data_IF_945947403566
#
_entry.id   IF_945947403566
#
_cell.length_a   1.000
_cell.length_b   1.000
_cell.length_c   1.000
_cell.angle_alpha   90.00
_cell.angle_beta   90.00
_cell.angle_gamma   90.00
#
_symmetry.space_group_name_H-M   'P 1'
#
loop_
_entity.id
_entity.type
_entity.pdbx_description
1 polymer ?
#
# COMPACT_ATOMS: atom_id res chain seq x y z
N UNK A 1 -62.89 -43.57 -26.10
CA UNK A 1 -63.63 -43.38 -26.22
C UNK A 1 -62.37 -42.40 -26.71
N UNK A 2 -62.56 -41.65 -27.73
CA UNK A 2 -62.06 -40.41 -28.27
C UNK A 2 -61.48 -39.33 -27.11
N UNK A 3 -60.41 -38.87 -27.48
CA UNK A 3 -60.32 -37.61 -28.48
C UNK A 3 -59.53 -36.55 -28.03
N UNK A 4 -58.45 -35.69 -28.31
CA UNK A 4 -57.57 -35.63 -29.09
C UNK A 4 -56.81 -33.38 -28.85
N UNK A 5 -56.37 -33.67 -29.59
CA UNK A 5 -55.35 -32.43 -29.08
C UNK A 5 -55.27 -31.01 -28.89
N UNK A 6 -53.65 -30.71 -29.13
CA UNK A 6 -53.68 -29.15 -29.02
C UNK A 6 -52.16 -28.64 -28.49
N UNK A 7 -51.36 -28.85 -29.15
CA UNK A 7 -50.34 -27.96 -29.82
C UNK A 7 -49.71 -27.10 -28.75
N UNK A 8 -48.67 -27.68 -28.30
CA UNK A 8 -47.41 -26.39 -28.80
C UNK A 8 -47.47 -24.90 -28.12
N UNK A 9 -46.48 -24.55 -27.92
CA UNK A 9 -45.49 -23.61 -27.93
C UNK A 9 -44.32 -23.42 -26.68
N UNK A 10 -43.40 -23.58 -27.76
CA UNK A 10 -41.80 -23.21 -27.03
C UNK A 10 -41.68 -21.81 -26.77
N UNK A 11 -41.53 -20.95 -25.79
CA UNK A 11 -40.92 -20.13 -25.23
C UNK A 11 -39.45 -20.00 -24.72
N UNK A 12 -38.66 -20.44 -25.41
CA UNK A 12 -36.90 -20.06 -24.70
C UNK A 12 -36.87 -18.91 -23.97
N UNK A 13 -36.59 -19.24 -22.57
CA UNK A 13 -36.02 -17.94 -21.89
C UNK A 13 -34.62 -17.91 -21.92
N UNK A 14 -34.24 -17.06 -22.50
CA UNK A 14 -32.18 -16.76 -22.93
C UNK A 14 -31.86 -16.83 -21.17
N UNK A 15 -30.98 -17.33 -21.29
CA UNK A 15 -30.47 -17.45 -19.40
C UNK A 15 -29.50 -15.51 -19.94
N UNK A 16 -29.68 -14.36 -19.19
CA UNK A 16 -28.88 -13.43 -19.16
C UNK A 16 -27.47 -14.31 -18.11
N UNK A 17 -26.31 -14.38 -18.72
CA UNK A 17 -24.91 -14.60 -18.22
C UNK A 17 -25.06 -12.65 -17.63
N UNK A 18 -25.20 -12.94 -16.18
CA UNK A 18 -24.83 -12.07 -15.07
C UNK A 18 -23.18 -11.97 -15.15
N UNK A 19 -22.49 -10.99 -16.30
CA UNK A 19 -21.39 -10.45 -15.93
C UNK A 19 -20.42 -9.63 -14.75
N UNK A 20 -20.33 -10.31 -13.61
CA UNK A 20 -20.17 -9.68 -11.96
C UNK A 20 -18.93 -8.75 -12.76
N UNK A 21 -18.80 -7.74 -12.76
CA UNK A 21 -17.28 -6.88 -12.62
C UNK A 21 -16.94 -6.82 -11.61
N UNK A 22 -15.64 -7.12 -11.21
CA UNK A 22 -14.90 -7.15 -9.89
C UNK A 22 -14.89 -6.09 -9.18
N UNK A 23 -15.61 -5.52 -8.27
CA UNK A 23 -15.37 -4.54 -7.11
C UNK A 23 -14.62 -3.75 -6.34
N UNK A 24 -12.69 -4.27 -6.87
CA UNK A 24 -11.98 -4.16 -6.30
C UNK A 24 -10.80 -3.21 -6.74
N UNK A 25 -11.54 -2.15 -7.41
CA UNK A 25 -10.45 -1.16 -7.91
C UNK A 25 -10.81 0.73 -7.83
N UNK A 26 -11.99 0.86 -6.63
CA UNK A 26 -12.11 1.81 -6.17
C UNK A 26 -11.27 2.19 -5.25
N UNK A 27 -10.45 2.99 -4.49
CA UNK A 27 -10.06 3.85 -3.77
C UNK A 27 -8.17 3.88 -3.88
N UNK A 28 -7.49 3.81 -4.68
CA UNK A 28 -5.95 4.44 -4.26
C UNK A 28 -6.11 5.73 -4.08
N UNK A 29 -5.10 6.55 -3.51
CA UNK A 29 -5.02 7.96 -2.44
C UNK A 29 -4.59 8.59 -4.24
N UNK A 30 -5.25 9.33 -4.24
CA UNK A 30 -4.97 10.36 -5.14
C UNK A 30 -3.59 10.81 -5.39
N UNK A 31 -2.77 10.10 -6.43
CA UNK A 31 -1.29 10.75 -7.16
C UNK A 31 -0.70 9.89 -7.30
N UNK A 32 -0.69 8.25 -7.67
CA UNK A 32 0.23 7.08 -7.74
C UNK A 32 -1.04 6.41 -9.10
N UNK A 33 -0.74 7.16 -10.22
CA UNK A 33 -0.92 6.28 -11.89
C UNK A 33 -0.28 4.94 -11.73
N UNK A 34 -0.64 3.78 -11.33
CA UNK A 34 0.09 2.52 -11.71
C UNK A 34 0.03 2.52 -13.53
N UNK A 35 0.68 2.82 -14.51
CA UNK A 35 0.75 2.61 -15.46
C UNK A 35 0.76 1.13 -15.46
N UNK A 36 -0.14 0.25 -15.94
CA UNK A 36 0.39 -1.29 -16.02
C UNK A 36 1.38 -1.52 -17.25
N UNK A 37 2.75 -1.36 -17.18
CA UNK A 37 3.69 -1.46 -17.75
C UNK A 37 3.45 -3.49 -17.42
N UNK A 38 4.42 -3.97 -18.53
CA UNK A 38 4.74 -5.26 -18.60
C UNK A 38 5.49 -5.78 -17.43
N UNK A 39 5.25 -7.12 -17.14
CA UNK A 39 6.30 -7.51 -15.52
C UNK A 39 7.04 -7.71 -16.15
N UNK A 40 8.22 -6.35 -15.99
CA UNK A 40 9.81 -6.18 -16.05
C UNK A 40 10.42 -6.99 -14.57
N UNK A 41 10.92 -8.15 -14.68
CA UNK A 41 11.75 -8.62 -13.37
C UNK A 41 12.39 -7.69 -13.12
N UNK A 42 12.13 -6.92 -12.26
CA UNK A 42 13.13 -6.02 -10.93
C UNK A 42 13.79 -6.94 -10.87
N UNK A 43 15.07 -7.10 -10.59
CA UNK A 43 16.18 -6.89 -9.71
C UNK A 43 15.95 -6.44 -8.10
N UNK A 44 16.16 -7.42 -7.23
CA UNK A 44 15.84 -7.15 -5.50
C UNK A 44 16.76 -6.04 -5.42
N UNK A 45 17.56 -5.27 -6.18
CA UNK A 45 18.29 -4.44 -6.21
C UNK A 45 17.69 -3.17 -6.42
N UNK A 46 17.21 -2.88 -7.93
CA UNK A 46 16.49 -2.08 -8.48
C UNK A 46 15.05 -1.67 -7.56
N UNK A 47 14.97 -2.10 -6.50
CA UNK A 47 13.23 -2.50 -5.61
C UNK A 47 13.38 -1.20 -5.08
N UNK A 48 14.34 -0.54 -4.60
CA UNK A 48 13.98 -0.01 -3.59
C UNK A 48 15.24 1.87 -4.43
N UNK A 49 14.95 1.93 -5.45
CA UNK A 49 15.53 2.83 -6.29
C UNK A 49 14.98 4.42 -6.14
N UNK A 50 13.55 4.38 -6.25
CA UNK A 50 12.72 5.76 -5.82
C UNK A 50 12.83 5.78 -4.45
N UNK A 51 13.49 5.31 -3.47
CA UNK A 51 13.62 5.79 -2.14
C UNK A 51 15.02 6.82 -1.62
N UNK A 52 15.22 8.13 -1.35
CA UNK A 52 15.94 8.63 -1.08
C UNK A 52 16.57 7.88 0.03
N UNK A 53 17.84 7.89 0.69
CA UNK A 53 18.61 7.40 2.17
C UNK A 53 17.74 5.94 2.06
N UNK A 54 18.21 5.66 3.79
CA UNK A 54 17.40 4.16 4.09
C UNK A 54 18.09 3.31 3.97
N UNK A 55 19.18 3.41 3.37
CA UNK A 55 20.10 2.37 3.25
C UNK A 55 20.17 1.31 4.04
N UNK A 56 20.26 1.31 5.29
CA UNK A 56 20.45 0.35 6.41
C UNK A 56 19.01 -0.49 6.32
N UNK A 57 17.42 0.47 5.62
CA UNK A 57 16.04 -0.01 6.22
C UNK A 57 15.98 -1.13 4.29
N UNK A 58 16.63 -0.78 3.70
CA UNK A 58 16.65 -1.03 2.25
C UNK A 58 17.14 -2.50 2.07
N UNK A 59 18.30 -2.30 3.07
CA UNK A 59 18.83 -3.78 2.64
C UNK A 59 18.66 -4.50 4.22
N UNK A 60 17.25 -4.15 5.00
CA UNK A 60 16.91 -5.75 5.79
C UNK A 60 16.06 -6.07 5.17
N UNK A 61 15.03 -5.33 4.29
CA UNK A 61 14.25 -5.55 3.29
C UNK A 61 14.74 -6.23 2.55
N UNK A 62 15.72 -6.41 1.79
CA UNK A 62 16.59 -7.08 0.82
C UNK A 62 16.70 -8.83 1.95
N UNK A 63 17.75 -8.90 2.85
CA UNK A 63 17.54 -9.94 3.74
C UNK A 63 16.31 -10.60 4.21
N UNK A 64 15.61 -9.93 4.30
CA UNK A 64 13.89 -10.56 4.57
C UNK A 64 13.69 -11.42 3.14
N UNK A 65 14.01 -10.34 2.35
CA UNK A 65 13.13 -11.36 0.88
C UNK A 65 13.89 -12.91 0.81
N UNK A 66 14.87 -12.67 0.83
CA UNK A 66 16.46 -13.43 0.77
C UNK A 66 16.32 -14.59 1.74
N UNK A 67 15.20 -14.31 2.82
CA UNK A 67 15.43 -15.08 3.92
C UNK A 67 14.72 -16.61 3.96
N UNK A 68 15.13 -17.65 4.21
CA UNK A 68 14.51 -19.09 4.12
C UNK A 68 13.31 -18.53 5.07
N UNK A 69 12.74 -18.30 5.90
CA UNK A 69 11.85 -18.02 6.92
C UNK A 69 11.17 -16.79 6.64
N UNK A 70 10.14 -16.79 6.62
CA UNK A 70 9.62 -15.54 6.45
C UNK A 70 9.78 -14.11 7.73
N UNK A 71 10.15 -13.48 7.54
CA UNK A 71 10.94 -11.84 8.61
C UNK A 71 9.55 -10.78 8.10
N UNK A 72 9.38 -10.85 8.86
CA UNK A 72 8.01 -9.80 9.17
C UNK A 72 8.50 -8.17 9.66
N UNK A 73 8.12 -7.10 8.74
CA UNK A 73 8.59 -5.66 9.43
C UNK A 73 7.53 -5.03 9.16
N UNK A 74 7.37 -4.15 10.14
CA UNK A 74 6.57 -3.20 10.52
C UNK A 74 7.22 -1.86 10.84
N UNK A 75 6.97 -0.98 9.70
CA UNK A 75 7.13 0.66 9.73
C UNK A 75 6.18 1.21 10.48
N UNK A 76 6.97 1.77 11.47
CA UNK A 76 6.49 2.39 12.77
C UNK A 76 6.88 3.74 12.46
N UNK A 77 5.67 4.80 12.62
CA UNK A 77 6.20 6.13 12.82
C UNK A 77 5.25 7.52 12.03
N UNK A 78 5.35 9.02 12.39
CA UNK A 78 4.99 9.67 12.02
C UNK A 78 4.27 9.48 10.33
N UNK A 79 3.16 10.65 9.76
CA UNK A 79 2.57 10.60 8.86
C UNK A 79 4.10 11.30 7.69
N UNK A 80 3.90 10.76 6.51
CA UNK A 80 5.15 11.69 6.06
C UNK A 80 6.52 11.45 5.86
N UNK A 81 6.66 10.49 6.73
CA UNK A 81 7.83 9.38 7.04
C UNK A 81 8.54 8.45 5.58
N UNK A 82 8.05 8.61 4.68
CA UNK A 82 8.14 7.53 3.74
C UNK A 82 7.50 6.11 3.86
N UNK A 83 6.91 5.38 4.86
CA UNK A 83 6.80 4.21 4.96
C UNK A 83 5.82 3.96 3.88
N UNK A 84 4.88 4.84 3.69
CA UNK A 84 3.92 3.92 2.43
C UNK A 84 4.68 4.20 1.00
N UNK A 85 5.88 4.14 0.89
CA UNK A 85 6.84 4.35 -0.46
C UNK A 85 7.70 3.40 -0.40
N UNK A 86 7.58 2.65 0.85
CA UNK A 86 8.74 1.26 1.24
C UNK A 86 7.30 -0.20 0.66
N UNK A 87 6.36 -0.01 1.18
CA UNK A 87 5.07 -0.55 1.17
C UNK A 87 4.73 -1.06 -0.80
N UNK A 88 4.46 0.51 -1.42
CA UNK A 88 4.56 0.30 -2.47
C UNK A 88 5.51 -0.17 -3.14
N UNK A 89 6.81 0.26 -3.34
CA UNK A 89 7.80 -0.80 -3.13
C UNK A 89 7.41 -2.41 -3.69
N UNK A 90 6.95 -2.98 -2.65
CA UNK A 90 6.75 -4.08 -1.95
C UNK A 90 5.80 -4.92 -3.41
N UNK A 91 4.79 -4.23 -3.37
CA UNK A 91 3.95 -4.09 -4.03
C UNK A 91 4.56 -4.53 -5.52
N UNK A 92 5.83 -4.15 -5.95
CA UNK A 92 6.30 -4.90 -7.35
C UNK A 92 6.76 -5.74 -6.97
N UNK A 93 6.71 -6.49 -6.17
CA UNK A 93 7.24 -8.15 -6.23
C UNK A 93 6.24 -9.20 -6.33
N UNK A 94 6.51 -10.18 -7.13
CA UNK A 94 6.31 -11.08 -7.94
C UNK A 94 5.13 -11.65 -6.53
N UNK A 95 3.53 -11.95 -6.88
CA UNK A 95 2.96 -12.21 -6.00
C UNK A 95 2.70 -11.43 -4.77
N UNK A 96 3.11 -10.43 -4.41
CA UNK A 96 2.52 -9.43 -3.75
C UNK A 96 1.09 -8.91 -3.73
N UNK A 97 0.51 -8.87 -2.47
CA UNK A 97 -1.01 -8.38 -2.00
C UNK A 97 -0.63 -7.32 -0.94
N UNK A 98 -1.83 -5.62 -1.59
CA UNK A 98 -2.03 -4.96 -0.46
C UNK A 98 -2.85 -4.93 0.03
N UNK A 99 -2.94 -4.16 1.19
CA UNK A 99 -4.49 -3.88 1.49
C UNK A 99 -4.10 -2.62 2.51
N UNK A 100 -5.44 -1.67 2.51
CA UNK A 100 -5.42 -1.23 4.16
C UNK A 100 -6.07 -1.52 5.05
N UNK A 101 -5.40 -1.20 6.27
CA UNK A 101 -5.56 -1.76 7.45
C UNK A 101 -7.58 -1.46 7.80
N UNK A 102 -7.85 -0.66 7.49
CA UNK A 102 -9.57 0.22 7.83
C UNK A 102 -10.12 -1.02 6.83
N UNK A 103 -9.71 -0.92 5.43
CA UNK A 103 -10.78 -1.96 4.84
C UNK A 103 -10.54 -3.39 4.61
N UNK A 104 -9.56 -3.86 5.40
CA UNK A 104 -9.33 -5.71 5.59
C UNK A 104 -10.17 -6.02 6.89
N UNK A 105 -10.97 -6.82 6.61
CA UNK A 105 -11.82 -7.76 7.11
C UNK A 105 -11.37 -8.83 7.21
N UNK A 106 -11.33 -9.69 8.43
CA UNK A 106 -11.04 -10.97 8.42
C UNK A 106 -11.25 -11.94 7.43
N UNK A 107 -12.78 -12.37 7.26
CA UNK A 107 -13.14 -13.09 5.95
C UNK A 107 -12.49 -12.84 4.75
N UNK A 108 -12.63 -10.87 4.29
CA UNK A 108 -11.91 -11.28 3.21
C UNK A 108 -10.19 -10.98 2.95
N UNK A 109 -9.38 -10.94 3.96
CA UNK A 109 -8.15 -11.13 3.66
C UNK A 109 -8.07 -13.01 3.47
N UNK A 110 -8.66 -13.71 4.57
CA UNK A 110 -8.39 -15.13 4.64
C UNK A 110 -8.77 -15.99 3.21
N UNK A 111 -10.19 -15.19 2.50
CA UNK A 111 -10.69 -15.77 1.47
C UNK A 111 -9.36 -15.53 0.21
N UNK A 112 -8.84 -14.11 0.66
CA UNK A 112 -7.83 -13.64 -0.89
C UNK A 112 -6.46 -14.84 -0.47
N UNK A 113 -6.18 -15.00 1.01
CA UNK A 113 -4.97 -16.03 0.94
C UNK A 113 -5.62 -17.50 0.48
N UNK A 114 -6.77 -17.83 0.86
CA UNK A 114 -6.76 -19.08 -0.14
C UNK A 114 -6.87 -19.15 -1.43
N UNK A 115 -7.52 -17.89 -2.15
CA UNK A 115 -7.48 -17.69 -3.47
C UNK A 115 -5.88 -17.51 -3.67
N UNK A 116 -5.41 -16.46 -3.60
CA UNK A 116 -4.22 -15.81 -4.21
C UNK A 116 -3.19 -16.82 -3.97
N UNK A 117 -2.63 -17.25 -2.74
CA UNK A 117 -1.22 -17.87 -2.17
C UNK A 117 -0.18 -16.33 -2.28
N UNK A 118 -0.33 -15.25 -1.57
CA UNK A 118 0.20 -14.16 -2.03
C UNK A 118 2.07 -14.58 -1.45
N UNK A 119 3.33 -14.06 -1.59
CA UNK A 119 4.39 -14.63 -1.09
C UNK A 119 4.54 -13.97 -0.24
N UNK A 120 3.56 -12.16 -0.57
CA UNK A 120 4.04 -10.96 0.03
C UNK A 120 2.64 -10.36 0.14
N UNK A 121 2.54 -9.83 1.53
CA UNK A 121 1.20 -9.49 2.37
C UNK A 121 1.90 -7.87 2.52
N UNK A 122 1.19 -6.98 2.21
CA UNK A 122 1.13 -5.84 2.49
C UNK A 122 0.26 -4.97 2.97
N UNK A 123 0.39 -4.11 4.12
CA UNK A 123 -0.90 -4.02 4.67
C UNK A 123 -0.62 -2.45 5.32
N UNK A 124 -1.07 -1.61 4.93
CA UNK A 124 -0.47 -0.51 4.88
C UNK A 124 -1.70 0.42 5.88
N UNK A 125 -1.18 1.08 7.04
CA UNK A 125 -1.87 1.56 8.04
C UNK A 125 -2.97 0.71 9.57
N UNK A 126 -1.89 -0.56 9.25
CA UNK A 126 -2.32 -1.90 10.21
C UNK A 126 -3.09 -1.29 11.24
N UNK A 127 -2.80 -0.15 12.09
CA UNK A 127 -3.30 0.56 13.40
C UNK A 127 -5.23 0.76 13.24
N UNK A 128 -5.69 0.73 11.66
CA UNK A 128 -6.45 0.69 11.42
C UNK A 128 -7.59 0.03 11.19
N UNK A 129 -6.79 -1.66 11.38
CA UNK A 129 -8.04 -2.82 11.41
C UNK A 129 -7.91 -3.45 12.49
N UNK A 130 -8.88 -3.55 12.71
CA UNK A 130 -9.87 -3.75 14.12
C UNK A 130 -9.47 -5.17 14.59
N UNK A 131 -9.28 -4.95 15.88
CA UNK A 131 -8.12 -5.98 16.90
C UNK A 131 -8.81 -7.41 16.30
N UNK A 132 -10.05 -7.88 16.49
CA UNK A 132 -10.78 -9.19 15.94
C UNK A 132 -9.81 -9.76 14.37
N UNK A 133 -9.55 -8.59 13.50
CA UNK A 133 -9.41 -8.99 12.32
C UNK A 133 -8.05 -9.30 12.47
N UNK A 134 -6.96 -8.50 12.82
CA UNK A 134 -5.41 -8.86 13.27
C UNK A 134 -4.90 -10.00 14.20
N UNK A 135 -6.27 -10.56 14.42
CA UNK A 135 -6.28 -12.17 14.65
C UNK A 135 -5.90 -13.24 13.83
N UNK A 136 -5.93 -12.54 12.42
CA UNK A 136 -5.97 -13.72 11.48
C UNK A 136 -4.22 -13.69 10.80
N UNK A 137 -3.91 -12.32 11.26
CA UNK A 137 -2.37 -12.17 10.83
C UNK A 137 -1.42 -13.56 11.96
N UNK A 138 -2.05 -13.48 13.14
CA UNK A 138 -0.98 -13.89 14.36
C UNK A 138 -0.71 -15.21 13.97
N UNK A 139 -1.74 -16.33 13.40
CA UNK A 139 -1.61 -17.41 12.59
C UNK A 139 -0.85 -17.83 11.55
N UNK A 140 -1.12 -16.96 10.72
CA UNK A 140 -0.21 -16.29 9.17
C UNK A 140 0.94 -16.44 9.42
N UNK A 141 1.24 -15.71 10.45
CA UNK A 141 2.73 -14.76 10.65
C UNK A 141 3.58 -16.15 11.39
N UNK A 142 3.06 -16.79 12.87
CA UNK A 142 3.47 -17.56 13.12
C UNK A 142 3.91 -18.97 12.74
N UNK A 143 2.76 -19.29 12.21
CA UNK A 143 2.63 -20.71 11.82
C UNK A 143 2.62 -21.15 10.56
N UNK A 144 2.18 -20.01 9.07
CA UNK A 144 1.90 -20.27 8.09
C UNK A 144 0.49 -20.68 7.94
N UNK A 145 -0.19 -21.17 9.16
CA UNK A 145 -1.42 -21.82 8.89
C UNK A 145 -2.75 -20.22 8.65
N UNK A 146 -3.24 -20.97 7.45
CA UNK A 146 -4.31 -20.24 7.41
C UNK A 146 -5.97 -20.71 7.77
N UNK A 147 -6.48 -21.02 8.51
CA UNK A 147 -8.01 -21.97 8.88
C UNK A 147 -9.05 -21.09 9.00
N UNK A 148 -10.23 -21.16 8.50
CA UNK A 148 -11.63 -20.95 8.22
C UNK A 148 -12.98 -22.15 8.15
N UNK A 149 -13.94 -22.00 9.02
CA UNK A 149 -14.52 -22.97 9.18
C UNK A 149 -16.12 -22.23 8.79
N UNK A 150 -16.59 -22.23 7.85
CA UNK A 150 -17.87 -21.57 7.23
C UNK A 150 -18.99 -22.42 7.03
N UNK A 151 -20.12 -22.47 7.38
CA UNK A 151 -21.22 -23.38 7.75
C UNK A 151 -21.24 -25.32 7.15
N UNK A 152 -20.61 -25.23 8.64
CA UNK A 152 -19.84 -26.78 8.68
C UNK A 152 -18.57 -27.61 7.68
N UNK A 153 -17.98 -26.35 7.17
CA UNK A 153 -16.59 -26.83 6.13
C UNK A 153 -15.72 -25.75 6.66
N UNK A 154 -14.54 -27.05 6.82
CA UNK A 154 -13.44 -26.36 7.15
C UNK A 154 -12.78 -26.46 6.12
N UNK A 155 -11.67 -25.35 5.56
CA UNK A 155 -10.47 -25.21 4.98
C UNK A 155 -9.43 -24.94 5.90
N UNK A 156 -8.25 -25.50 5.67
CA UNK A 156 -7.22 -24.80 6.13
C UNK A 156 -6.36 -25.24 4.86
N UNK A 157 -4.82 -24.00 4.75
CA UNK A 157 -3.61 -23.86 4.13
C UNK A 157 -2.54 -23.59 5.01
N UNK A 158 -1.48 -24.06 4.23
CA UNK A 158 -0.14 -23.55 4.57
C UNK A 158 0.56 -22.61 3.53
N UNK A 159 0.83 -21.47 4.08
CA UNK A 159 1.45 -20.31 3.30
C UNK A 159 2.81 -19.80 4.16
N UNK A 160 3.94 -19.96 3.07
CA UNK A 160 5.28 -19.18 3.26
C UNK A 160 4.64 -17.38 2.91
N UNK A 161 4.07 -17.26 3.66
CA UNK A 161 4.17 -15.35 3.72
C UNK A 161 4.65 -14.25 4.55
N UNK A 162 5.26 -13.78 3.59
CA UNK A 162 6.12 -12.32 4.28
C UNK A 162 5.01 -11.36 4.50
N UNK A 163 4.86 -10.73 5.46
CA UNK A 163 3.74 -9.74 5.94
C UNK A 163 5.12 -8.71 6.29
N UNK A 164 5.01 -7.51 5.73
CA UNK A 164 5.15 -6.24 5.75
C UNK A 164 3.89 -4.64 5.91
N UNK A 165 3.85 -4.18 6.49
CA UNK A 165 3.25 -3.69 7.44
C UNK A 165 3.37 -2.58 7.65
N UNK A 166 2.49 -1.11 7.75
CA UNK A 166 3.27 0.24 8.66
C UNK A 166 2.01 1.12 9.37
N UNK A 167 2.48 1.54 10.28
CA UNK A 167 1.72 2.53 11.30
C UNK A 167 2.08 3.96 11.97
N UNK A 168 1.24 4.71 12.04
CA UNK A 168 1.70 5.74 12.81
C UNK A 168 1.63 5.35 14.32
N UNK A 169 0.78 4.79 14.98
CA UNK A 169 1.35 4.49 16.16
C UNK A 169 0.84 2.69 16.03
N UNK A 170 1.61 2.08 17.47
CA UNK A 170 1.42 0.67 17.96
C UNK A 170 0.09 0.41 19.32
N UNK A 171 -0.55 1.68 19.59
CA UNK A 171 -1.37 1.69 20.79
C UNK A 171 -2.45 0.88 20.25
N UNK A 172 -2.78 0.68 19.07
CA UNK A 172 -4.42 0.03 18.67
C UNK A 172 -4.24 -1.55 17.91
N UNK A 173 -2.88 -1.92 18.32
CA UNK A 173 -2.10 -3.02 18.11
C UNK A 173 -2.10 -4.50 18.82
N UNK A 174 -2.35 -5.62 18.70
CA UNK A 174 -2.35 -6.39 19.74
C UNK A 174 -0.56 -6.61 20.08
N UNK A 175 -0.45 -6.59 21.17
CA UNK A 175 0.85 -7.12 21.96
C UNK A 175 1.41 -8.48 21.46
N UNK A 176 0.42 -9.39 21.17
CA UNK A 176 1.18 -10.50 20.14
C UNK A 176 1.36 -10.71 18.91
N UNK A 177 1.13 -9.60 17.83
CA UNK A 177 1.15 -9.35 16.81
C UNK A 177 2.33 -8.38 16.42
N UNK A 178 2.35 -7.27 17.58
CA UNK A 178 3.78 -6.54 17.62
C UNK A 178 5.09 -7.39 17.86
N UNK A 179 5.10 -8.61 18.91
CA UNK A 179 5.68 -9.77 19.07
C UNK A 179 6.41 -10.47 17.81
N UNK A 180 5.58 -10.33 16.65
CA UNK A 180 5.71 -11.24 15.50
C UNK A 180 6.39 -10.16 14.55
N UNK A 181 6.70 -9.09 14.54
CA UNK A 181 7.43 -8.15 14.02
C UNK A 181 8.82 -7.62 13.94
N UNK A 182 9.39 -6.97 12.81
CA UNK A 182 10.50 -6.23 13.55
C UNK A 182 10.46 -5.03 13.06
N UNK A 183 10.45 -4.60 14.07
CA UNK A 183 9.83 -3.05 14.72
C UNK A 183 11.02 -1.95 13.70
N UNK A 184 10.50 -1.12 12.95
CA UNK A 184 11.62 -0.48 12.32
C UNK A 184 11.09 1.46 12.50
N UNK A 185 11.43 2.26 13.70
CA UNK A 185 11.05 3.53 13.95
C UNK A 185 11.07 4.59 13.07
N UNK A 186 10.52 5.22 12.63
CA UNK A 186 11.13 5.86 11.56
C UNK A 186 10.68 7.76 12.03
N UNK A 187 11.64 8.44 11.66
CA UNK A 187 11.67 9.83 12.70
C UNK A 187 10.82 10.67 11.50
N UNK A 188 10.57 11.96 12.41
CA UNK A 188 10.37 12.90 11.09
C UNK A 188 11.71 13.37 10.49
N UNK A 189 11.46 13.48 8.90
CA UNK A 189 12.58 14.22 7.95
C UNK A 189 12.95 15.06 8.97
N UNK A 190 14.73 15.19 8.96
CA UNK A 190 15.09 16.58 8.87
C UNK A 190 15.81 17.34 8.01
N UNK A 191 15.71 19.00 8.35
CA UNK A 191 15.82 19.25 6.56
C UNK A 191 16.41 19.27 5.74
N UNK A 192 17.67 18.52 5.69
CA UNK A 192 18.58 18.47 4.68
C UNK A 192 18.07 16.99 4.11
N UNK A 193 17.83 16.47 4.91
CA UNK A 193 17.27 15.08 4.45
C UNK A 193 15.99 15.10 3.56
N UNK A 194 14.87 15.76 3.91
CA UNK A 194 13.86 16.91 3.64
C UNK A 194 13.98 17.19 2.47
N UNK A 195 15.17 17.74 2.14
CA UNK A 195 15.26 18.81 1.04
C UNK A 195 15.91 18.24 -0.03
N UNK A 196 16.81 17.18 0.40
CA UNK A 196 17.31 16.35 -0.78
C UNK A 196 16.18 15.08 -1.34
N UNK A 197 15.30 14.78 -0.19
CA UNK A 197 14.09 13.53 -1.08
C UNK A 197 13.14 14.49 -2.09
N UNK A 198 12.28 16.34 -1.44
CA UNK A 198 11.73 16.90 -1.90
C UNK A 198 12.59 17.05 -4.09
N UNK A 199 14.04 17.84 -3.18
CA UNK A 199 14.07 18.07 -4.74
C UNK A 199 14.63 16.75 -6.19
N UNK A 200 15.09 15.51 -5.38
CA UNK A 200 15.41 14.64 -6.43
C UNK A 200 14.00 14.01 -6.85
N UNK A 201 12.93 13.95 -5.87
CA UNK A 201 11.02 13.96 -6.69
C UNK A 201 10.79 14.60 -7.62
N UNK A 202 11.12 15.88 -6.94
CA UNK A 202 10.59 16.72 -8.18
C UNK A 202 11.54 17.09 -9.81
N UNK A 203 12.57 16.44 -9.95
CA UNK A 203 13.46 16.28 -10.70
C UNK A 203 13.30 15.38 -11.40
N UNK A 204 13.04 14.23 -10.75
CA UNK A 204 12.43 12.60 -11.91
C UNK A 204 10.98 13.35 -12.19
N UNK A 205 9.71 14.29 -11.58
CA UNK A 205 9.02 14.45 -12.41
C UNK A 205 8.66 15.21 -13.15
N UNK A 206 10.45 16.12 -13.83
CA UNK A 206 10.45 16.98 -14.70
C UNK A 206 10.62 18.35 -14.43
N UNK A 207 10.52 18.51 -13.16
CA UNK A 207 11.00 19.90 -13.17
C UNK A 207 12.11 20.31 -12.62
N UNK A 208 12.31 21.47 -13.54
CA UNK A 208 13.54 22.08 -13.00
C UNK A 208 13.87 22.23 -11.81
N UNK A 209 15.20 22.04 -11.80
CA UNK A 209 15.81 22.01 -10.28
C UNK A 209 15.57 23.38 -9.99
N UNK A 210 15.78 24.39 -10.28
CA UNK A 210 15.65 25.65 -9.92
C UNK A 210 14.46 25.62 -9.07
N UNK A 211 13.41 25.42 -9.64
CA UNK A 211 11.89 25.12 -9.29
C UNK A 211 12.22 24.72 -8.48
N UNK A 212 12.89 22.98 -8.06
CA UNK A 212 12.62 21.81 -6.79
C UNK A 212 12.85 22.72 -6.25
N UNK A 213 14.74 23.64 -6.18
CA UNK A 213 14.78 23.82 -4.60
C UNK A 213 14.07 24.89 -4.58
N UNK A 214 13.55 25.84 -4.72
CA UNK A 214 12.82 27.05 -4.23
C UNK A 214 11.25 26.35 -3.66
N UNK A 215 10.68 25.24 -4.33
CA UNK A 215 9.31 24.42 -3.60
C UNK A 215 10.03 24.12 -2.54
N UNK A 216 10.64 23.44 -2.66
CA UNK A 216 11.33 22.35 -1.05
C UNK A 216 11.53 23.38 -0.20
N UNK A 217 12.44 24.50 -0.48
CA UNK A 217 12.75 25.05 1.07
C UNK A 217 11.32 26.18 1.18
N UNK A 218 10.89 26.32 0.40
CA UNK A 218 9.74 27.62 0.46
C UNK A 218 8.61 26.50 1.14
N UNK A 219 8.33 25.45 1.00
CA UNK A 219 7.55 24.54 1.86
C UNK A 219 7.71 24.11 3.21
N UNK A 220 8.96 24.18 3.46
CA UNK A 220 9.82 23.52 4.69
C UNK A 220 9.40 24.79 5.61
N UNK A 221 10.06 26.44 5.07
CA UNK A 221 10.15 27.39 5.74
C UNK A 221 9.07 28.29 5.92
N UNK A 222 8.41 28.50 4.96
CA UNK A 222 7.40 29.45 4.53
C UNK A 222 5.66 29.01 5.48
N UNK A 223 5.56 27.11 4.70
CA UNK A 223 4.24 26.33 5.03
C UNK A 223 4.19 25.72 6.33
N UNK A 224 5.88 25.50 6.51
CA UNK A 224 6.12 24.59 8.29
C UNK A 224 5.20 23.30 7.74
N UNK A 225 5.17 22.71 6.51
CA UNK A 225 5.38 21.32 6.01
C UNK A 225 6.43 20.31 6.42
N UNK A 226 6.39 19.59 6.88
CA UNK A 226 7.42 18.01 6.68
C UNK A 226 7.17 17.30 5.44
N UNK A 227 5.73 17.09 5.06
CA UNK A 227 5.14 16.27 4.09
C UNK A 227 5.33 16.39 2.50
N UNK A 228 6.63 15.70 2.07
CA UNK A 228 7.04 15.96 0.62
C UNK A 228 5.95 16.04 -0.27
N UNK A 229 4.94 15.68 0.48
CA UNK A 229 3.55 15.39 -0.86
C UNK A 229 3.30 16.69 -1.10
N UNK A 230 3.30 17.88 0.00
CA UNK A 230 2.81 18.64 0.01
C UNK A 230 4.07 19.67 -1.17
N UNK A 231 5.23 19.21 -1.06
CA UNK A 231 6.07 19.92 -2.14
C UNK A 231 5.92 19.52 -3.68
N UNK A 232 5.08 18.12 -3.67
CA UNK A 232 5.19 17.37 -5.22
C UNK A 232 3.72 18.52 -5.91
N UNK A 233 2.87 18.82 -4.71
CA UNK A 233 1.64 19.30 -5.00
C UNK A 233 1.55 20.43 -5.44
N UNK A 234 2.87 21.37 -4.96
CA UNK A 234 3.26 22.95 -5.13
C UNK A 234 4.52 22.78 -6.75
N UNK A 235 4.80 21.84 -6.70
CA UNK A 235 5.93 21.71 -8.07
C UNK A 235 5.07 21.46 -9.09
N UNK A 236 3.67 20.09 -9.38
CA UNK A 236 2.83 20.44 -9.67
C UNK A 236 2.39 22.16 -10.49
N UNK A 237 2.06 22.64 -10.11
CA UNK A 237 1.38 23.85 -10.14
C UNK A 237 2.37 25.14 -10.73
N UNK A 238 3.52 24.93 -9.85
CA UNK A 238 4.59 26.32 -9.96
C UNK A 238 5.11 25.96 -11.53
N UNK A 239 5.38 26.93 -12.14
CA UNK A 239 6.14 26.84 -13.67
C UNK A 239 7.54 27.98 -13.32
N UNK A 240 7.43 29.21 -12.57
CA UNK A 240 8.31 30.43 -12.38
C UNK A 240 8.06 30.27 -10.64
N UNK A 241 9.13 30.74 -10.01
CA UNK A 241 9.60 31.35 -8.90
C UNK A 241 8.21 31.96 -8.03
N UNK A 242 8.03 32.90 -8.54
CA UNK A 242 6.60 33.84 -8.17
C UNK A 242 5.49 32.86 -8.33
N UNK A 243 5.17 32.06 -8.89
CA UNK A 243 4.42 30.86 -8.99
C UNK A 243 4.20 30.44 -7.30
N UNK A 244 5.36 29.68 -7.39
CA UNK A 244 5.81 29.00 -5.77
C UNK A 244 5.55 30.06 -4.61
N UNK A 245 5.79 31.08 -4.50
CA UNK A 245 5.45 32.16 -3.58
C UNK A 245 3.64 32.74 -3.29
N UNK A 246 3.38 32.56 -4.79
CA UNK A 246 1.92 33.18 -4.34
C UNK A 246 1.30 31.65 -4.10
N UNK A 247 1.60 30.56 -4.60
CA UNK A 247 0.96 29.66 -4.17
C UNK A 247 0.88 29.07 -2.70
N UNK A 248 2.08 28.93 -1.70
CA UNK A 248 2.08 29.09 -0.24
C UNK A 248 1.20 30.14 0.14
N UNK A 249 1.58 31.47 -0.23
CA UNK A 249 0.50 32.14 0.32
C UNK A 249 -0.43 32.46 0.56
N UNK A 250 -1.46 31.68 -0.76
CA UNK A 250 -2.68 31.28 -1.12
C UNK A 250 -2.85 30.21 0.10
N UNK A 251 -2.29 28.98 -0.20
CA UNK A 251 -2.31 27.98 0.81
C UNK A 251 -1.91 28.67 2.39
N UNK A 252 -1.63 29.38 2.80
CA UNK A 252 -1.54 29.71 4.59
C UNK A 252 -2.89 30.91 5.02
N UNK A 253 -3.50 31.33 3.67
CA UNK A 253 -4.42 32.02 3.73
C UNK A 253 -5.67 31.17 4.02
N UNK A 254 -5.99 29.87 3.59
CA UNK A 254 -6.78 29.04 3.30
C UNK A 254 -6.86 27.81 4.52
N UNK A 255 -5.77 27.81 5.31
CA UNK A 255 -5.19 26.78 5.96
C UNK A 255 -5.72 27.50 7.57
#
# INVERSE_FOLDING_TARGET
>A
MKVDLGTSMDIEKGAKKDMGTPKAQRNMPLGYSIQKTAPTTLTKEELFDNIVGYDDVKRLFNLSFSSEKPVHILLVGPPASAKTLFMLECMKLERSYFTLGSHSTKSGMIDYLFEKRPRYLVVDEIEHMPMKDQTALLSLMETGIVSETKFQKTRNTQLKTWVFATSNSTERMLTPLLSRFMLLHFKQYRYESYYEIAVHLLSREGISNEIACTVADAVWSKMKSKDIRDCIKVGHLAKTKQDVDWIIETLKKYK
#
